data_IF_339838600467
#
_entry.id   IF_339838600467
#
_cell.length_a   1.000
_cell.length_b   1.000
_cell.length_c   1.000
_cell.angle_alpha   90.00
_cell.angle_beta   90.00
_cell.angle_gamma   90.00
#
_symmetry.space_group_name_H-M   'P 1'
#
loop_
_entity.id
_entity.type
_entity.pdbx_description
1 polymer ?
#
# COMPACT_ATOMS: atom_id res chain seq x y z
N UNK A 1 -53.58 -5.01 -16.56
CA UNK A 1 -52.62 -3.75 -15.53
C UNK A 1 -51.29 -3.98 -16.20
N UNK A 2 -50.90 -3.07 -17.18
CA UNK A 2 -49.17 -2.70 -17.26
C UNK A 2 -48.48 -1.55 -16.74
N UNK A 3 -47.72 -2.45 -15.74
CA UNK A 3 -47.13 -1.93 -14.75
C UNK A 3 -45.84 -1.49 -16.03
N UNK A 4 -45.88 0.58 -15.38
CA UNK A 4 -44.41 0.94 -16.24
C UNK A 4 -43.52 0.42 -15.30
N UNK A 5 -42.37 -0.37 -15.84
CA UNK A 5 -41.11 -0.18 -15.05
C UNK A 5 -40.11 0.67 -15.46
N UNK A 6 -40.63 1.67 -14.64
CA UNK A 6 -38.98 2.62 -15.13
C UNK A 6 -37.61 2.29 -15.00
N UNK A 7 -36.81 1.78 -15.78
CA UNK A 7 -34.95 1.09 -15.29
C UNK A 7 -34.81 2.36 -15.44
N UNK A 8 -35.02 3.50 -15.40
CA UNK A 8 -33.95 4.39 -15.19
C UNK A 8 -34.26 4.79 -13.80
N UNK A 9 -35.13 4.57 -12.89
CA UNK A 9 -35.55 4.74 -11.64
C UNK A 9 -34.38 4.64 -10.58
N UNK A 10 -34.21 5.56 -9.73
CA UNK A 10 -33.64 5.29 -8.56
C UNK A 10 -33.05 4.07 -8.13
N UNK A 11 -34.47 3.44 -8.01
CA UNK A 11 -33.88 1.76 -7.11
C UNK A 11 -34.03 1.35 -8.82
N UNK A 12 -33.73 1.78 -9.48
CA UNK A 12 -32.93 1.26 -10.58
C UNK A 12 -31.70 1.09 -10.82
N UNK A 13 -31.53 1.20 -12.95
CA UNK A 13 -30.06 1.35 -13.08
C UNK A 13 -29.05 3.02 -12.35
N UNK A 14 -30.26 3.69 -12.41
CA UNK A 14 -29.32 5.20 -11.57
C UNK A 14 -28.59 4.71 -10.34
N UNK A 15 -29.56 4.08 -9.51
CA UNK A 15 -28.78 3.88 -8.25
C UNK A 15 -27.62 2.48 -8.44
N UNK A 16 -27.85 1.75 -9.09
CA UNK A 16 -26.89 0.45 -9.30
C UNK A 16 -25.17 1.68 -9.79
N UNK A 17 -25.41 2.64 -10.83
CA UNK A 17 -24.42 3.60 -11.16
C UNK A 17 -24.18 4.41 -10.47
N UNK A 18 -24.79 5.12 -9.45
CA UNK A 18 -24.52 5.85 -8.24
C UNK A 18 -23.62 4.93 -7.36
N UNK A 19 -24.07 3.37 -6.82
CA UNK A 19 -22.89 2.83 -6.08
C UNK A 19 -22.09 2.25 -6.71
N UNK A 20 -22.07 2.08 -7.88
CA UNK A 20 -20.22 1.01 -8.70
C UNK A 20 -19.66 2.87 -8.64
N UNK A 21 -20.17 4.21 -9.05
CA UNK A 21 -19.00 5.22 -8.70
C UNK A 21 -18.56 5.13 -7.42
N UNK A 22 -19.44 4.78 -6.19
CA UNK A 22 -19.24 5.24 -4.88
C UNK A 22 -17.99 4.17 -4.41
N UNK A 23 -18.47 3.10 -5.04
CA UNK A 23 -17.66 1.88 -4.17
C UNK A 23 -15.96 2.12 -5.12
N UNK A 24 -15.85 2.07 -6.72
CA UNK A 24 -14.84 2.33 -7.24
C UNK A 24 -13.98 3.71 -6.38
N UNK A 25 -14.88 4.89 -6.41
CA UNK A 25 -13.89 6.07 -6.09
C UNK A 25 -13.33 5.59 -4.15
N UNK A 26 -14.31 4.85 -3.57
CA UNK A 26 -13.57 4.55 -2.64
C UNK A 26 -12.26 3.70 -2.37
N UNK A 27 -12.68 2.07 -3.29
CA UNK A 27 -11.35 1.69 -3.57
C UNK A 27 -10.35 2.52 -4.27
N UNK A 28 -9.90 3.47 -5.34
CA UNK A 28 -9.06 4.23 -5.34
C UNK A 28 -8.64 5.00 -4.89
N UNK A 29 -9.58 5.84 -4.17
CA UNK A 29 -8.51 6.45 -3.18
C UNK A 29 -7.79 6.29 -1.92
N UNK A 30 -8.33 4.68 -1.49
CA UNK A 30 -7.71 3.78 -1.08
C UNK A 30 -6.46 3.34 -0.70
N UNK A 31 -6.77 2.92 -2.08
CA UNK A 31 -5.16 2.40 -2.91
C UNK A 31 -4.04 3.34 -3.37
N UNK A 32 -4.73 4.86 -3.51
CA UNK A 32 -3.85 5.64 -3.82
C UNK A 32 -3.11 5.92 -2.43
N UNK A 33 -3.86 6.18 -1.39
CA UNK A 33 -2.92 6.42 0.15
C UNK A 33 -2.50 5.18 0.79
N UNK A 34 -2.87 4.15 0.51
CA UNK A 34 -1.81 2.88 0.65
C UNK A 34 -0.77 2.90 -0.29
N UNK A 35 -0.70 2.68 -1.00
CA UNK A 35 0.35 2.95 -1.91
C UNK A 35 1.56 4.65 -1.79
N UNK A 36 0.95 5.62 -1.08
CA UNK A 36 1.79 6.48 -1.27
C UNK A 36 2.46 6.54 0.25
N UNK A 37 1.88 6.08 1.17
CA UNK A 37 2.21 5.35 2.62
C UNK A 37 2.68 4.33 2.93
N UNK A 38 2.96 3.45 1.85
CA UNK A 38 4.16 2.16 1.23
C UNK A 38 5.32 2.80 0.81
N UNK A 39 5.33 3.65 -0.26
CA UNK A 39 6.21 4.17 -0.55
C UNK A 39 7.05 5.12 0.11
N UNK A 40 6.48 5.81 0.93
CA UNK A 40 7.02 6.80 2.41
C UNK A 40 7.70 5.57 3.18
N UNK A 41 7.46 5.21 3.56
CA UNK A 41 7.61 4.57 4.56
C UNK A 41 9.16 3.24 3.99
N UNK A 42 9.04 2.57 2.70
CA UNK A 42 9.88 1.97 2.13
C UNK A 42 11.55 2.69 1.66
N UNK A 43 11.03 4.12 1.57
CA UNK A 43 12.33 5.36 1.24
C UNK A 43 12.89 5.79 2.59
N UNK A 44 12.02 5.41 3.67
CA UNK A 44 12.62 5.78 4.99
C UNK A 44 14.11 5.32 5.94
N UNK A 45 14.61 4.92 5.37
CA UNK A 45 15.79 4.22 5.56
C UNK A 45 16.65 5.50 6.80
N UNK A 46 17.09 4.32 7.29
CA UNK A 46 18.10 4.87 8.89
C UNK A 46 18.78 5.08 8.20
N UNK A 47 19.33 6.35 8.63
CA UNK A 47 20.81 7.18 8.39
C UNK A 47 21.92 6.19 9.42
N UNK A 48 23.07 5.97 8.93
CA UNK A 48 24.30 5.65 10.26
C UNK A 48 24.74 6.78 10.05
N UNK A 49 24.56 7.24 11.10
CA UNK A 49 25.81 8.65 11.53
C UNK A 49 26.91 7.51 12.11
N UNK A 50 28.08 8.67 11.97
CA UNK A 50 29.10 7.79 12.91
C UNK A 50 29.61 5.93 12.84
N UNK A 51 29.98 6.05 11.21
CA UNK A 51 29.87 4.23 11.16
C UNK A 51 30.89 3.59 11.74
N UNK A 52 32.07 5.07 11.46
CA UNK A 52 33.49 4.63 12.24
C UNK A 52 33.35 4.55 14.04
N UNK A 53 32.38 4.45 14.26
CA UNK A 53 32.17 4.62 15.88
C UNK A 53 31.61 3.64 16.03
N UNK A 54 30.77 2.84 15.55
CA UNK A 54 30.29 1.56 15.87
C UNK A 54 30.83 0.50 16.04
N UNK A 55 31.15 -0.23 17.45
CA UNK A 55 32.15 -1.25 17.91
C UNK A 55 31.51 -2.62 17.54
N UNK A 56 32.35 -2.92 16.78
CA UNK A 56 31.87 -4.40 16.39
C UNK A 56 32.57 -5.08 18.01
N UNK A 57 31.42 -5.86 18.64
CA UNK A 57 31.35 -6.34 20.10
C UNK A 57 31.92 -8.04 19.81
N UNK A 58 31.53 -8.64 18.58
CA UNK A 58 31.00 -10.07 18.08
C UNK A 58 32.31 -10.82 17.88
N UNK A 59 33.38 -11.26 18.69
CA UNK A 59 34.04 -11.78 18.95
C UNK A 59 34.38 -13.10 17.93
N UNK A 60 33.17 -14.03 17.32
CA UNK A 60 32.79 -14.70 16.63
C UNK A 60 32.22 -14.76 15.18
N UNK A 61 32.29 -13.03 15.20
CA UNK A 61 31.91 -12.94 13.89
C UNK A 61 33.03 -13.25 12.75
N UNK A 62 34.71 -13.29 13.11
CA UNK A 62 35.40 -13.45 12.17
C UNK A 62 35.67 -15.05 11.83
N UNK A 63 34.84 -15.72 12.67
CA UNK A 63 34.63 -17.60 12.12
C UNK A 63 33.83 -17.95 11.17
N UNK A 64 32.84 -16.67 10.69
CA UNK A 64 32.05 -17.05 9.26
C UNK A 64 32.30 -15.93 8.26
N UNK A 65 33.52 -15.47 8.45
CA UNK A 65 34.08 -14.71 7.46
C UNK A 65 34.82 -16.60 6.34
N UNK A 66 34.34 -16.45 5.47
CA UNK A 66 34.94 -17.65 4.12
C UNK A 66 35.54 -17.01 3.36
N UNK A 67 36.78 -16.74 2.94
CA UNK A 67 37.88 -16.41 2.18
C UNK A 67 37.56 -17.02 0.88
N UNK A 68 36.91 -16.61 -0.28
CA UNK A 68 36.90 -17.72 -1.61
C UNK A 68 37.85 -17.54 -2.42
N UNK A 69 39.09 -18.21 -2.11
CA UNK A 69 40.37 -18.31 -2.69
C UNK A 69 40.24 -19.82 -3.94
#
# INVERSE_FOLDING_TARGET
MMENRSIFSLDGITGMLIAVVLLLSIVGVLTYLSVTTQAANATNFYKIENEKEIKMFSTDSAKHVVDVK
#
